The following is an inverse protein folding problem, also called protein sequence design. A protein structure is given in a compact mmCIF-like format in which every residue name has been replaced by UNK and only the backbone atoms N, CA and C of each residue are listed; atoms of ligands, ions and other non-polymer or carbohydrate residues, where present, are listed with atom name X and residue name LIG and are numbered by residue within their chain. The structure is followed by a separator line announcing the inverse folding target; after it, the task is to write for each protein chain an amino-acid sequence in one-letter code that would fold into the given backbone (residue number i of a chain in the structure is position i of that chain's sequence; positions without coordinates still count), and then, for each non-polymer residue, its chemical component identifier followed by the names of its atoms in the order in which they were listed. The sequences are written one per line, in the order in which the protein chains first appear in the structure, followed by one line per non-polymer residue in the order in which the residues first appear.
data_IF_430807891933
#
_entry.id   IF_430807891933
#
_cell.length_a   1.000
_cell.length_b   1.000
_cell.length_c   1.000
_cell.angle_alpha   90.00
_cell.angle_beta   90.00
_cell.angle_gamma   90.00
#
_symmetry.space_group_name_H-M   'P 1'
#
loop_
_entity.id
_entity.type
_entity.pdbx_description
1 polymer ?
#
# COMPACT_ATOMS: atom_id res chain seq x y z
N UNK A 1 16.08 -28.77 1.07
CA UNK A 1 15.15 -27.56 0.90
C UNK A 1 15.22 -26.90 -0.49
N UNK A 2 14.11 -26.89 -1.39
CA UNK A 2 14.48 -26.08 -2.38
C UNK A 2 14.45 -24.74 -2.94
N UNK A 3 15.40 -24.13 -3.27
CA UNK A 3 16.04 -22.68 -3.50
C UNK A 3 15.15 -22.10 -4.63
N UNK A 4 13.42 -22.26 -4.28
CA UNK A 4 12.82 -21.83 -5.77
C UNK A 4 11.78 -20.39 -5.11
N UNK A 5 12.69 -19.93 -3.80
CA UNK A 5 12.46 -18.51 -3.78
C UNK A 5 12.90 -17.42 -4.32
N UNK A 6 13.64 -17.86 -5.53
CA UNK A 6 14.30 -16.63 -6.57
C UNK A 6 14.24 -17.14 -7.84
N UNK A 7 12.69 -17.46 -8.63
CA UNK A 7 12.21 -18.11 -9.58
C UNK A 7 11.96 -16.37 -9.71
N UNK A 8 12.57 -16.03 -11.37
CA UNK A 8 12.03 -14.88 -11.60
C UNK A 8 10.82 -15.11 -12.26
N UNK A 9 9.61 -13.88 -12.33
CA UNK A 9 8.80 -14.26 -13.34
C UNK A 9 8.63 -12.87 -14.38
N UNK A 10 7.58 -13.15 -14.89
CA UNK A 10 7.27 -11.72 -15.96
C UNK A 10 5.97 -11.21 -14.74
N UNK A 11 6.36 -9.87 -14.68
CA UNK A 11 4.97 -9.25 -13.59
C UNK A 11 4.01 -8.61 -14.50
N UNK A 12 4.38 -8.94 -15.84
CA UNK A 12 3.64 -7.83 -17.05
C UNK A 12 2.65 -8.92 -17.16
N UNK A 13 3.12 -10.37 -17.28
CA UNK A 13 1.81 -11.57 -17.66
C UNK A 13 1.47 -11.39 -16.58
N UNK A 14 1.57 -10.99 -15.26
CA UNK A 14 0.55 -11.47 -13.88
C UNK A 14 -0.51 -10.34 -13.76
N UNK A 15 -0.63 -9.20 -14.98
CA UNK A 15 -1.73 -8.00 -15.03
C UNK A 15 -2.84 -8.31 -14.68
N UNK A 16 -3.38 -9.55 -14.78
CA UNK A 16 -4.82 -9.93 -15.19
C UNK A 16 -5.13 -10.98 -14.11
N UNK A 17 -4.55 -11.22 -13.38
CA UNK A 17 -4.39 -11.98 -11.92
C UNK A 17 -4.47 -10.76 -11.02
N UNK A 18 -3.72 -9.80 -10.71
CA UNK A 18 -3.83 -8.38 -10.02
C UNK A 18 -4.90 -7.95 -10.49
N UNK A 19 -5.42 -7.55 -11.66
CA UNK A 19 -6.69 -6.88 -11.52
C UNK A 19 -7.92 -7.66 -11.41
N UNK A 20 -7.79 -9.16 -11.54
CA UNK A 20 -9.02 -10.06 -10.63
C UNK A 20 -8.92 -9.72 -8.96
N UNK A 21 -7.97 -9.68 -8.52
CA UNK A 21 -7.65 -9.47 -7.02
C UNK A 21 -8.34 -8.18 -6.72
N UNK A 22 -7.38 -7.35 -7.44
CA UNK A 22 -8.09 -5.89 -6.64
C UNK A 22 -9.58 -5.66 -6.96
N UNK A 23 -10.54 -6.43 -8.48
CA UNK A 23 -11.96 -6.10 -8.14
C UNK A 23 -12.73 -6.60 -7.17
N UNK A 24 -12.53 -7.77 -6.58
CA UNK A 24 -13.04 -7.80 -5.17
C UNK A 24 -13.63 -6.45 -4.30
N UNK A 25 -12.70 -5.59 -4.44
CA UNK A 25 -12.39 -4.69 -3.75
C UNK A 25 -12.98 -2.93 -3.99
N UNK A 26 -12.86 -3.03 -5.49
CA UNK A 26 -13.57 -1.71 -6.01
C UNK A 26 -13.82 -2.40 -7.47
N UNK A 27 -15.38 -2.37 -8.19
CA UNK A 27 -15.88 -1.99 -8.91
C UNK A 27 -15.86 -1.30 -10.34
N UNK A 28 -16.35 -0.28 -9.64
CA UNK A 28 -16.22 1.01 -10.36
C UNK A 28 -15.65 1.73 -11.31
N UNK A 29 -14.54 2.17 -9.95
CA UNK A 29 -13.32 3.34 -10.25
C UNK A 29 -11.86 2.41 -10.69
N UNK A 30 -12.16 1.57 -11.96
CA UNK A 30 -10.73 0.43 -11.96
C UNK A 30 -10.08 1.11 -13.20
N UNK A 31 -9.08 1.72 -13.12
CA UNK A 31 -8.19 2.13 -14.36
C UNK A 31 -7.10 1.76 -14.78
N UNK A 32 -6.60 1.14 -16.14
CA UNK A 32 -5.39 0.62 -16.44
C UNK A 32 -4.77 0.97 -17.38
N UNK A 33 -4.04 1.49 -17.52
CA UNK A 33 -2.78 2.69 -17.97
C UNK A 33 -1.90 1.45 -19.08
N UNK A 34 -1.25 1.32 -20.01
CA UNK A 34 0.05 0.54 -20.56
C UNK A 34 0.43 1.42 -21.19
N UNK A 35 2.24 1.42 -20.81
CA UNK A 35 2.63 2.11 -21.50
C UNK A 35 3.34 1.13 -23.15
N UNK A 36 4.04 2.15 -24.02
CA UNK A 36 4.01 1.81 -25.54
C UNK A 36 4.82 0.50 -24.96
N UNK A 37 4.42 -0.21 -25.85
CA UNK A 37 5.14 -1.64 -26.16
C UNK A 37 4.90 -2.24 -24.89
N UNK A 38 3.95 -1.72 -23.68
CA UNK A 38 3.43 -2.79 -23.10
C UNK A 38 4.30 -2.92 -21.66
N UNK A 39 5.58 -2.20 -21.98
CA UNK A 39 7.07 -2.34 -21.09
C UNK A 39 6.46 -1.81 -19.14
N UNK A 40 5.07 -1.26 -19.22
CA UNK A 40 4.83 -0.86 -17.67
C UNK A 40 3.44 -1.10 -17.89
N UNK A 41 2.94 -0.98 -16.47
CA UNK A 41 1.56 -0.77 -16.72
C UNK A 41 0.95 -0.78 -15.28
N UNK A 42 -0.21 0.49 -15.41
CA UNK A 42 -0.27 1.18 -13.96
C UNK A 42 -1.72 0.76 -13.88
N UNK A 43 -2.14 0.28 -12.38
CA UNK A 43 -3.52 -0.11 -12.03
C UNK A 43 -3.78 1.34 -11.14
N UNK A 44 -4.49 1.68 -11.61
CA UNK A 44 -5.12 3.01 -10.27
C UNK A 44 -6.78 2.55 -9.97
N UNK A 45 -7.00 2.12 -8.95
CA UNK A 45 -8.47 2.46 -8.41
C UNK A 45 -8.83 3.31 -6.90
N UNK A 46 -10.22 3.38 -6.83
CA UNK A 46 -10.70 4.09 -5.72
C UNK A 46 -12.03 3.32 -4.61
N UNK A 47 -11.72 3.83 -3.74
CA UNK A 47 -12.48 3.25 -2.98
C UNK A 47 -13.77 4.51 -2.90
N UNK A 48 -14.89 4.09 -1.69
CA UNK A 48 -16.14 4.73 -2.30
C UNK A 48 -16.02 6.28 -1.65
N UNK A 49 -14.78 6.14 -0.63
CA UNK A 49 -14.33 7.65 0.17
C UNK A 49 -13.41 8.60 -0.80
N UNK A 50 -13.29 8.10 -2.81
CA UNK A 50 -12.57 8.87 -3.45
C UNK A 50 -10.84 8.83 -3.21
N UNK A 51 -10.53 7.64 -1.86
CA UNK A 51 -9.20 7.69 -1.88
C UNK A 51 -8.33 6.55 -3.08
N UNK A 52 -7.10 6.95 -3.63
CA UNK A 52 -6.55 6.21 -4.77
C UNK A 52 -5.67 4.90 -4.39
N UNK A 53 -6.06 4.26 -4.86
CA UNK A 53 -4.86 3.04 -4.61
C UNK A 53 -4.25 2.99 -5.99
N UNK A 54 -2.52 2.93 -6.37
CA UNK A 54 -2.24 2.75 -6.98
C UNK A 54 -1.16 1.86 -7.33
N UNK A 55 -1.36 0.38 -8.33
CA UNK A 55 -0.16 -0.34 -8.40
C UNK A 55 0.31 0.13 -9.97
N UNK A 56 1.89 0.02 -9.61
CA UNK A 56 2.94 0.21 -11.09
C UNK A 56 3.71 -1.23 -11.11
N UNK A 57 3.98 -1.72 -12.40
CA UNK A 57 4.16 -2.95 -12.81
C UNK A 57 5.06 -2.78 -13.93
N UNK A 58 6.06 -2.85 -13.49
CA UNK A 58 7.49 -2.96 -15.09
C UNK A 58 8.61 -4.36 -14.25
N UNK A 59 9.99 -4.11 -14.05
CA UNK A 59 10.44 -4.71 -13.61
C UNK A 59 10.68 -5.20 -12.20
N UNK A 60 9.76 -4.47 -11.25
CA UNK A 60 9.19 -4.47 -10.13
C UNK A 60 7.66 -4.19 -9.71
N UNK A 61 6.84 -4.60 -9.05
CA UNK A 61 5.65 -4.13 -8.46
C UNK A 61 5.91 -2.94 -7.32
N UNK A 62 5.30 -1.80 -8.08
CA UNK A 62 5.00 -1.07 -6.98
C UNK A 62 3.86 -0.50 -6.02
N UNK A 63 3.22 -0.43 -4.85
CA UNK A 63 2.46 0.00 -4.45
C UNK A 63 2.33 1.35 -4.04
N UNK A 64 1.42 2.32 -4.50
CA UNK A 64 1.25 3.80 -3.33
C UNK A 64 -0.04 3.86 -2.79
N UNK A 65 -0.11 3.96 -1.94
CA UNK A 65 -1.07 4.14 -0.97
C UNK A 65 -0.79 5.21 0.07
N UNK A 66 -1.25 6.26 0.45
CA UNK A 66 -1.92 7.10 1.83
C UNK A 66 -0.38 7.87 1.96
N UNK A 67 0.96 8.02 0.87
CA UNK A 67 2.46 8.32 1.49
C UNK A 67 2.94 7.04 1.30
N UNK A 68 2.66 5.98 1.57
CA UNK A 68 3.74 4.91 1.51
C UNK A 68 3.43 4.43 0.59
N UNK A 69 4.74 3.82 0.02
CA UNK A 69 5.02 2.52 -0.68
C UNK A 69 6.14 1.74 -0.82
N UNK A 70 5.64 0.50 -1.72
CA UNK A 70 6.54 -0.65 -1.26
C UNK A 70 6.80 -1.61 -2.88
N UNK A 71 8.06 -1.34 -2.65
CA UNK A 71 8.52 -1.89 -3.92
C UNK A 71 8.69 -3.78 -4.01
N UNK A 72 8.42 -4.32 -4.86
CA UNK A 72 8.51 -6.00 -4.95
C UNK A 72 9.55 -6.60 -6.48
N UNK A 73 10.61 -7.12 -5.87
CA UNK A 73 11.61 -7.55 -6.78
C UNK A 73 10.63 -8.30 -7.87
N UNK A 74 11.33 -9.05 -9.16
CA UNK A 74 10.25 -9.92 -10.20
C UNK A 74 10.48 -11.41 -9.74
N UNK A 75 10.49 -11.58 -8.22
CA UNK A 75 10.69 -13.24 -7.79
C UNK A 75 9.19 -13.37 -7.82
N UNK A 76 9.24 -14.84 -7.02
CA UNK A 76 7.86 -15.40 -6.65
C UNK A 76 7.78 -15.12 -5.01
N UNK A 77 8.60 -15.00 -4.51
CA UNK A 77 8.49 -14.86 -3.40
C UNK A 77 7.98 -13.25 -3.11
N UNK A 78 8.62 -12.23 -3.65
CA UNK A 78 8.32 -11.09 -3.79
C UNK A 78 6.54 -10.95 -4.01
N UNK A 79 6.45 -11.42 -5.51
CA UNK A 79 4.88 -11.66 -5.71
C UNK A 79 4.19 -12.07 -5.06
N UNK A 80 4.62 -13.23 -4.25
CA UNK A 80 3.67 -13.66 -3.19
C UNK A 80 3.13 -12.60 -1.86
N UNK A 81 4.48 -11.74 -1.11
CA UNK A 81 4.50 -10.56 -0.52
C UNK A 81 3.27 -9.34 -0.79
N UNK A 82 3.98 -9.18 -2.03
CA UNK A 82 2.86 -8.19 -2.78
C UNK A 82 1.57 -8.82 -2.65
N UNK A 83 0.95 -9.93 -2.66
CA UNK A 83 -0.44 -9.39 -2.74
C UNK A 83 -1.01 -10.01 -1.23
N UNK A 84 0.09 -10.75 -0.16
CA UNK A 84 -0.74 -10.45 1.16
C UNK A 84 -0.31 -9.16 1.64
N UNK A 85 0.42 -8.11 0.91
CA UNK A 85 0.07 -7.00 1.35
C UNK A 85 -0.99 -6.10 0.94
N UNK A 86 -1.41 -6.03 -0.57
CA UNK A 86 -2.64 -5.68 -1.14
C UNK A 86 -3.77 -6.59 -0.25
N UNK A 87 -3.26 -7.43 -0.08
CA UNK A 87 -5.41 -8.55 1.00
C UNK A 87 -5.45 -7.37 2.08
N UNK A 88 -4.09 -7.50 3.50
CA UNK A 88 -3.67 -7.14 4.34
C UNK A 88 -4.61 -5.44 4.08
N UNK A 89 -3.93 -4.34 3.19
CA UNK A 89 -4.76 -2.93 3.61
C UNK A 89 -5.79 -3.21 3.02
N UNK A 90 -6.45 -3.96 1.75
CA UNK A 90 -8.27 -3.90 1.24
C UNK A 90 -9.11 -4.33 1.83
N UNK A 91 -8.62 -5.01 3.03
CA UNK A 91 -9.23 -5.73 4.27
C UNK A 91 -9.20 -4.78 5.12
N UNK A 92 -8.41 -3.68 5.46
CA UNK A 92 -8.21 -3.23 6.81
C UNK A 92 -7.78 -4.23 7.82
N UNK A 93 -6.99 -4.86 7.28
CA UNK A 93 -6.04 -5.77 8.19
C UNK A 93 -4.81 -5.03 9.06
N UNK A 94 -4.55 -4.16 7.86
CA UNK A 94 -3.14 -3.60 8.28
C UNK A 94 -3.11 -2.16 7.83
N UNK A 95 -3.27 -0.90 8.37
CA UNK A 95 -2.69 0.54 8.04
C UNK A 95 -1.54 1.19 7.38
N UNK A 96 -1.97 2.09 6.76
CA UNK A 96 -0.62 2.76 6.83
C UNK A 96 -0.28 4.28 7.79
N UNK A 97 0.62 4.12 9.04
CA UNK A 97 1.12 5.21 9.57
C UNK A 97 1.51 6.34 8.87
N UNK A 98 1.19 7.76 9.06
CA UNK A 98 1.80 8.61 7.55
C UNK A 98 1.67 9.71 8.66
N UNK A 99 2.78 10.39 8.89
CA UNK A 99 3.63 11.79 10.00
C UNK A 99 3.77 12.84 9.11
N UNK A 100 3.33 13.60 10.19
CA UNK A 100 3.77 15.32 9.45
C UNK A 100 4.34 16.17 10.66
N UNK A 101 5.28 17.08 10.15
CA UNK A 101 5.81 17.94 11.07
C UNK A 101 6.15 19.43 10.57
N UNK A 102 5.22 20.22 11.22
CA UNK A 102 4.91 21.58 10.80
C UNK A 102 4.26 21.47 8.74
N UNK A 103 3.36 20.63 9.01
CA UNK A 103 2.73 20.74 7.83
C UNK A 103 3.79 19.65 6.45
N UNK A 104 5.04 19.37 7.08
CA UNK A 104 5.64 18.40 5.84
C UNK A 104 5.56 17.26 6.26
N UNK A 105 5.74 16.03 5.49
CA UNK A 105 5.50 14.78 5.49
C UNK A 105 7.29 14.36 5.90
N UNK A 106 7.02 13.37 6.74
CA UNK A 106 8.26 12.68 7.60
C UNK A 106 8.38 11.14 7.42
N UNK A 107 7.60 10.29 7.81
CA UNK A 107 7.62 8.95 7.99
C UNK A 107 6.33 8.42 7.46
N UNK A 108 6.29 7.37 6.31
CA UNK A 108 5.23 6.57 6.28
C UNK A 108 5.48 5.14 6.26
N UNK A 109 4.67 4.23 6.98
CA UNK A 109 4.84 2.85 7.25
C UNK A 109 3.56 2.33 7.00
N UNK A 110 3.46 0.98 6.91
CA UNK A 110 2.57 -0.01 7.04
C UNK A 110 2.40 -0.62 8.44
N UNK A 111 1.47 -0.65 9.46
CA UNK A 111 1.39 -1.57 10.50
C UNK A 111 1.33 -3.14 10.19
N UNK A 112 1.90 -3.30 11.57
CA UNK A 112 1.89 -4.83 11.17
C UNK A 112 0.77 -5.58 11.45
N UNK A 113 -0.41 -4.47 12.45
CA UNK A 113 -1.92 -5.14 12.94
C UNK A 113 -2.99 -4.26 12.70
N UNK A 114 -4.27 -4.82 12.64
CA UNK A 114 -5.07 -3.31 13.01
C UNK A 114 -5.53 -2.80 13.56
N UNK A 115 -4.92 -2.75 14.84
CA UNK A 115 -5.46 -2.22 16.21
C UNK A 115 -4.32 -0.23 16.14
N UNK A 116 -4.90 0.35 16.17
CA UNK A 116 -4.33 1.48 16.73
C UNK A 116 -3.90 1.59 18.23
N UNK A 117 -2.09 1.42 18.22
CA UNK A 117 -1.59 1.48 19.30
C UNK A 117 -0.88 3.25 19.29
N UNK A 118 -1.68 4.35 19.86
CA UNK A 118 -0.84 5.78 19.30
C UNK A 118 0.29 5.66 19.83
N UNK A 119 0.61 4.55 21.23
CA UNK A 119 1.39 4.97 22.12
C UNK A 119 2.80 4.64 21.92
N UNK A 120 2.40 3.56 21.00
CA UNK A 120 3.78 2.90 20.72
C UNK A 120 4.11 3.32 19.29
N UNK A 121 2.74 3.80 18.80
CA UNK A 121 3.28 4.80 17.60
C UNK A 121 4.33 6.18 17.18
N UNK A 122 3.76 6.66 18.70
CA UNK A 122 4.82 7.92 19.34
C UNK A 122 6.01 7.43 19.98
N UNK A 123 6.30 6.16 20.57
CA UNK A 123 7.55 6.01 20.90
C UNK A 123 8.36 5.70 19.63
N UNK A 124 7.51 5.19 18.62
CA UNK A 124 8.40 5.30 17.46
C UNK A 124 9.20 6.74 16.49
N UNK A 125 7.89 7.45 16.05
CA UNK A 125 7.77 8.67 15.60
C UNK A 125 8.01 9.33 15.86
N UNK A 126 7.78 9.99 17.40
CA UNK A 126 8.04 11.03 18.29
C UNK A 126 6.90 11.68 18.36
N UNK A 127 6.41 12.47 19.47
CA UNK A 127 5.25 13.13 20.32
C UNK A 127 5.12 14.58 19.39
N UNK A 128 6.39 14.63 18.67
CA UNK A 128 5.72 16.27 18.05
C UNK A 128 5.08 16.14 17.02
N UNK A 129 4.72 15.21 16.11
CA UNK A 129 4.34 14.92 15.01
C UNK A 129 2.84 14.93 14.76
N UNK A 130 1.97 15.23 13.71
CA UNK A 130 0.86 14.63 13.39
C UNK A 130 0.96 13.45 13.05
N UNK A 131 0.46 12.44 13.52
CA UNK A 131 0.13 10.70 12.87
C UNK A 131 -1.58 10.85 12.31
N UNK A 132 -1.31 10.18 11.19
CA UNK A 132 -2.50 9.89 10.40
C UNK A 132 -2.36 8.03 9.94
N UNK A 133 -3.59 7.79 10.89
CA UNK A 133 -3.75 6.30 11.04
C UNK A 133 -4.49 6.12 9.81
N UNK A 134 -4.07 6.02 8.72
CA UNK A 134 -4.95 5.42 7.36
C UNK A 134 -5.16 3.64 6.72
N UNK A 135 -6.53 3.58 7.07
CA UNK A 135 -6.96 2.28 6.02
C UNK A 135 -7.49 2.97 4.94
N UNK A 136 -7.87 1.59 4.13
CA UNK A 136 -8.41 1.69 3.04
C UNK A 136 -9.95 1.59 2.81
N UNK A 137 -10.40 1.55 4.47
CA UNK A 137 -11.73 1.92 4.37
C UNK A 137 -11.68 3.58 5.70
N UNK A 138 -11.71 4.40 4.49
CA UNK A 138 -11.38 5.86 5.36
C UNK A 138 -12.35 6.32 6.59
N UNK A 139 -13.46 5.73 6.69
CA UNK A 139 -14.35 5.75 8.14
C UNK A 139 -13.64 5.02 9.53
N UNK A 140 -12.49 4.38 9.19
CA UNK A 140 -11.59 3.49 10.14
C UNK A 140 -10.51 4.49 10.81
N UNK A 141 -10.13 5.54 9.68
CA UNK A 141 -8.92 6.77 9.85
C UNK A 141 -9.03 7.30 11.34
N UNK A 142 -7.93 7.46 11.63
CA UNK A 142 -8.01 8.33 12.96
C UNK A 142 -6.33 9.35 12.41
N UNK A 143 -6.64 10.42 13.39
CA UNK A 143 -5.94 11.56 13.30
C UNK A 143 -5.69 12.19 14.45
N UNK A 144 -3.87 12.09 15.03
CA UNK A 144 -3.60 12.01 16.22
C UNK A 144 -2.82 13.15 15.97
N UNK A 145 -3.29 15.08 16.76
CA UNK A 145 -2.15 15.86 17.05
C UNK A 145 -0.75 15.84 17.57
N UNK A 146 0.13 16.68 17.28
CA UNK A 146 1.46 16.69 18.17
C UNK A 146 0.98 16.20 19.30
N UNK A 147 1.42 16.60 20.56
CA UNK A 147 1.87 16.74 22.01
C UNK A 147 2.59 18.30 22.16
N UNK A 148 1.93 19.19 22.57
CA UNK A 148 2.35 20.32 22.66
C UNK A 148 2.71 20.45 24.06
N UNK A 149 4.02 20.46 24.58
CA UNK A 149 4.38 21.11 25.94
C UNK A 149 4.14 22.29 25.91
#
# INVERSE_FOLDING_TARGET
MNNDNNEIIDLINKKNEIINLVKKYCTENLKVFEGENKEWIVIEFYNNYNKKFTIDIANEITIFFMGWHAHYQNNLKNYEMFIEDINYILNNQRFIVNTSYQGKPTVAYMSETNVINIDEIRDEVGDNKEINCCFWDSQKNQIFQPLTN
#
